data_IF_120148497153
#
_entry.id   IF_120148497153
#
_cell.length_a   1.000
_cell.length_b   1.000
_cell.length_c   1.000
_cell.angle_alpha   90.00
_cell.angle_beta   90.00
_cell.angle_gamma   90.00
#
_symmetry.space_group_name_H-M   'P 1'
#
loop_
_entity.id
_entity.type
_entity.pdbx_description
1 polymer ?
#
# COMPACT_ATOMS: atom_id res chain seq x y z
N UNK A 1 1.23 1.74 -24.61
CA UNK A 1 0.95 0.68 -23.17
C UNK A 1 0.06 1.02 -22.33
N UNK A 2 -0.72 2.12 -21.87
CA UNK A 2 -1.34 2.29 -21.10
C UNK A 2 -2.81 2.10 -21.79
N UNK A 3 -2.86 2.06 -22.70
CA UNK A 3 -4.39 1.36 -23.34
C UNK A 3 -4.30 -0.17 -22.73
N UNK A 4 -3.49 -1.05 -22.21
CA UNK A 4 -3.72 -2.45 -22.12
C UNK A 4 -3.24 -2.87 -20.58
N UNK A 5 -4.02 -1.70 -19.79
CA UNK A 5 -3.69 -1.52 -18.38
C UNK A 5 -5.04 -1.48 -17.28
N UNK A 6 -4.86 -2.83 -17.78
CA UNK A 6 -6.12 -3.90 -16.77
C UNK A 6 -6.14 -5.12 -16.41
N UNK A 7 -6.28 -5.71 -15.61
CA UNK A 7 -6.06 -6.62 -14.80
C UNK A 7 -5.77 -8.41 -15.43
N UNK A 8 -6.45 -8.31 -16.79
CA UNK A 8 -6.32 -9.43 -17.76
C UNK A 8 -4.64 -9.29 -18.21
N UNK A 9 -4.73 -8.02 -18.58
CA UNK A 9 -3.51 -7.76 -19.09
C UNK A 9 -2.31 -7.38 -19.12
N UNK A 10 -1.84 -6.74 -17.59
CA UNK A 10 -1.20 -7.11 -16.83
C UNK A 10 -0.05 -7.23 -17.31
N UNK A 11 0.22 -8.80 -17.66
CA UNK A 11 1.25 -9.52 -18.12
C UNK A 11 1.87 -9.33 -19.37
N UNK A 12 0.83 -8.28 -20.23
CA UNK A 12 1.42 -7.68 -21.40
C UNK A 12 1.91 -6.31 -21.59
N UNK A 13 2.16 -5.61 -20.08
CA UNK A 13 2.97 -4.45 -19.98
C UNK A 13 4.51 -4.49 -19.81
N UNK A 14 5.12 -4.00 -20.15
CA UNK A 14 6.48 -4.35 -19.86
C UNK A 14 7.38 -4.66 -18.66
N UNK A 15 7.73 -5.74 -18.37
CA UNK A 15 8.34 -6.06 -16.84
C UNK A 15 9.06 -4.77 -16.20
N UNK A 16 8.93 -4.51 -14.65
CA UNK A 16 9.47 -4.10 -13.58
C UNK A 16 10.80 -4.78 -13.46
N UNK A 17 12.11 -4.01 -13.89
CA UNK A 17 13.37 -4.75 -13.42
C UNK A 17 14.08 -4.15 -12.34
N UNK A 18 13.83 -4.92 -11.37
CA UNK A 18 14.08 -4.23 -9.94
C UNK A 18 15.51 -5.24 -9.46
N UNK A 19 16.52 -5.23 -8.35
CA UNK A 19 17.68 -6.25 -7.61
C UNK A 19 16.54 -7.34 -7.06
N UNK A 20 17.43 -8.25 -6.84
CA UNK A 20 16.88 -9.31 -6.39
C UNK A 20 16.52 -9.16 -5.08
N UNK A 21 16.47 -8.28 -4.15
CA UNK A 21 16.73 -8.39 -2.98
C UNK A 21 15.54 -7.32 -2.78
N UNK A 22 15.05 -6.40 -3.46
CA UNK A 22 14.09 -5.45 -3.95
C UNK A 22 12.70 -5.96 -4.89
N UNK A 23 12.96 -7.32 -5.27
CA UNK A 23 12.12 -8.33 -6.08
C UNK A 23 11.83 -9.31 -4.60
N UNK A 24 12.53 -9.95 -4.58
CA UNK A 24 12.22 -10.51 -3.55
C UNK A 24 11.26 -10.01 -1.93
N UNK A 25 11.31 -9.16 -1.66
CA UNK A 25 10.74 -8.32 -0.92
C UNK A 25 9.23 -7.82 -1.05
N UNK A 26 9.31 -7.13 -2.40
CA UNK A 26 8.19 -6.77 -2.96
C UNK A 26 7.00 -8.20 -3.05
N UNK A 27 7.73 -8.88 -3.34
CA UNK A 27 6.72 -10.19 -3.94
C UNK A 27 6.08 -10.68 -2.74
N UNK A 28 6.95 -10.57 -2.08
CA UNK A 28 6.45 -10.65 -0.55
C UNK A 28 5.39 -9.90 0.61
N UNK A 29 5.43 -8.62 0.39
CA UNK A 29 4.49 -7.48 0.87
C UNK A 29 3.52 -6.96 -0.27
N UNK A 30 3.35 -7.17 -1.82
CA UNK A 30 2.35 -7.26 -2.46
C UNK A 30 2.44 -8.69 -2.91
N UNK A 31 1.30 -8.95 -3.03
CA UNK A 31 0.73 -10.31 -3.03
C UNK A 31 0.06 -10.19 -4.59
N UNK A 32 0.10 -8.89 -5.27
CA UNK A 32 -0.72 -8.73 -6.34
C UNK A 32 0.55 -8.85 -7.34
N UNK A 33 2.02 -9.06 -6.78
CA UNK A 33 3.17 -9.38 -8.02
C UNK A 33 3.07 -10.34 -8.72
N UNK A 34 1.96 -12.04 -8.00
CA UNK A 34 1.87 -12.86 -8.61
C UNK A 34 0.89 -12.87 -9.52
N UNK A 35 0.23 -11.40 -9.95
CA UNK A 35 -0.84 -11.26 -11.08
C UNK A 35 -0.08 -9.76 -11.85
N UNK A 36 1.00 -9.51 -11.41
CA UNK A 36 1.73 -9.09 -12.46
C UNK A 36 1.45 -7.48 -12.11
N UNK A 37 0.43 -7.34 -10.97
CA UNK A 37 0.46 -5.90 -10.65
C UNK A 37 1.19 -4.51 -10.48
N UNK A 38 2.44 -5.07 -10.17
CA UNK A 38 3.32 -4.18 -10.09
C UNK A 38 3.77 -3.65 -11.85
N UNK A 39 3.30 -3.77 -12.52
CA UNK A 39 3.43 -3.49 -13.55
C UNK A 39 2.81 -2.53 -14.12
N UNK A 40 1.21 -2.48 -13.45
CA UNK A 40 0.17 -1.52 -13.24
C UNK A 40 0.79 -0.64 -12.83
N UNK A 41 1.55 -0.29 -11.44
CA UNK A 41 1.61 0.27 -10.28
C UNK A 41 2.58 0.89 -11.32
N UNK A 42 3.40 0.53 -11.85
CA UNK A 42 4.77 1.42 -12.61
C UNK A 42 4.19 2.12 -14.21
N UNK A 43 3.66 1.54 -14.67
CA UNK A 43 2.71 2.55 -15.81
C UNK A 43 1.94 3.11 -15.81
N UNK A 44 0.92 2.86 -14.86
CA UNK A 44 -0.18 4.30 -14.34
C UNK A 44 0.89 5.06 -13.25
N UNK A 45 1.39 4.88 -12.28
CA UNK A 45 2.09 5.64 -11.06
C UNK A 45 3.51 5.85 -11.41
N UNK A 46 4.13 4.66 -11.22
CA UNK A 46 5.69 4.91 -11.22
C UNK A 46 6.37 5.70 -12.23
N UNK A 47 5.51 6.06 -13.42
CA UNK A 47 6.23 6.87 -14.77
C UNK A 47 5.99 8.40 -14.23
N UNK A 48 5.34 8.53 -13.15
CA UNK A 48 5.83 9.89 -12.83
C UNK A 48 6.16 10.56 -12.19
N UNK A 49 7.48 9.27 -11.38
CA UNK A 49 7.87 9.71 -9.79
C UNK A 49 8.89 10.01 -9.65
N UNK A 50 9.53 10.06 -11.55
CA UNK A 50 10.66 11.14 -11.48
C UNK A 50 11.93 10.34 -11.02
N UNK A 51 12.01 9.31 -10.83
CA UNK A 51 13.47 8.24 -10.62
C UNK A 51 12.90 6.92 -11.01
N UNK A 52 13.67 5.90 -11.13
CA UNK A 52 14.09 4.59 -11.59
C UNK A 52 12.88 4.15 -10.88
N UNK A 53 12.33 2.84 -12.06
CA UNK A 53 11.52 1.46 -11.44
C UNK A 53 12.36 1.20 -9.73
N UNK A 54 13.78 1.05 -9.46
CA UNK A 54 13.92 0.37 -8.29
C UNK A 54 14.06 1.63 -7.50
N UNK A 55 14.25 3.15 -7.47
CA UNK A 55 14.00 3.49 -6.33
C UNK A 55 12.16 3.97 -6.16
N UNK A 56 11.79 4.09 -6.87
CA UNK A 56 10.11 3.82 -6.79
C UNK A 56 9.51 2.86 -5.85
N UNK A 57 10.25 1.44 -6.27
CA UNK A 57 9.54 0.52 -5.22
C UNK A 57 10.40 -0.03 -4.32
N UNK A 58 12.00 0.59 -4.04
CA UNK A 58 12.64 0.90 -2.13
C UNK A 58 11.45 1.89 -1.70
N UNK A 59 11.65 3.01 -2.18
CA UNK A 59 10.54 4.16 -1.55
C UNK A 59 9.59 3.57 -0.90
N UNK A 60 8.49 2.93 -1.92
CA UNK A 60 7.33 2.05 -0.95
C UNK A 60 7.63 0.70 -0.47
N UNK A 61 8.96 0.64 -0.06
CA UNK A 61 9.39 -0.79 0.47
C UNK A 61 9.63 -0.26 1.80
N UNK A 62 10.18 0.94 1.56
CA UNK A 62 10.54 2.24 2.83
C UNK A 62 9.72 2.43 3.63
N UNK A 63 8.07 3.09 3.47
CA UNK A 63 7.48 3.35 3.73
C UNK A 63 6.58 1.97 4.39
N UNK A 64 6.22 1.01 3.67
CA UNK A 64 5.95 -0.15 4.16
C UNK A 64 6.25 -0.75 5.15
N UNK A 65 7.70 -0.83 5.60
CA UNK A 65 8.76 -1.29 6.74
C UNK A 65 8.29 0.07 7.85
N UNK A 66 8.36 0.87 7.46
CA UNK A 66 8.04 2.24 8.26
C UNK A 66 6.68 1.82 9.32
N UNK A 67 6.26 1.78 9.02
CA UNK A 67 3.96 1.33 9.31
C UNK A 67 4.36 0.17 9.75
N UNK A 68 5.29 -0.75 9.41
CA UNK A 68 4.53 -2.24 9.83
C UNK A 68 5.84 -2.34 11.00
N UNK A 69 7.26 -1.29 11.55
CA UNK A 69 7.90 -1.27 12.71
C UNK A 69 6.98 0.07 13.50
N UNK A 70 5.84 0.08 13.04
CA UNK A 70 5.29 0.87 14.08
C UNK A 70 3.80 0.72 15.11
N UNK A 71 3.59 1.41 15.89
CA UNK A 71 2.29 0.73 16.83
C UNK A 71 1.03 1.06 16.31
N UNK A 72 1.28 1.73 14.77
CA UNK A 72 0.25 1.11 13.58
C UNK A 72 -0.39 -0.38 13.57
N UNK A 73 0.89 -1.12 12.85
CA UNK A 73 0.52 -2.53 13.29
C UNK A 73 -0.17 -3.06 14.04
N UNK A 74 0.49 -3.36 15.48
CA UNK A 74 0.53 -3.39 16.46
C UNK A 74 -1.57 -3.22 16.87
N UNK A 75 -1.61 -2.16 16.66
CA UNK A 75 -2.64 -1.65 16.50
C UNK A 75 -4.07 -2.85 15.79
N UNK A 76 -3.50 -2.94 14.42
CA UNK A 76 -3.93 -3.62 13.88
C UNK A 76 -4.39 -5.21 14.39
N UNK A 77 -2.95 -5.50 14.70
CA UNK A 77 -2.89 -7.12 14.88
C UNK A 77 -4.02 -7.25 16.19
N UNK A 78 -4.04 -6.44 17.41
CA UNK A 78 -4.71 -6.65 18.29
C UNK A 78 -6.40 -6.36 18.25
N UNK A 79 -6.41 -5.71 16.75
CA UNK A 79 -7.95 -6.02 16.51
C UNK A 79 -8.20 -6.49 15.45
N UNK A 80 -7.25 -7.72 15.24
CA UNK A 80 -7.88 -8.80 13.70
C UNK A 80 -9.73 -9.36 14.52
N UNK A 81 -10.26 -9.23 13.66
CA UNK A 81 -12.02 -9.46 13.95
C UNK A 81 -12.84 -8.90 14.92
N UNK A 82 -12.47 -7.90 15.38
CA UNK A 82 -12.92 -6.54 16.04
C UNK A 82 -13.07 -5.50 15.59
N UNK A 83 -13.97 -4.61 16.15
CA UNK A 83 -14.02 -3.13 15.58
C UNK A 83 -12.94 -2.04 15.88
N UNK A 84 -12.72 -1.43 14.76
CA UNK A 84 -11.66 -0.51 15.17
C UNK A 84 -12.38 0.65 14.21
N UNK A 85 -11.95 1.95 14.90
CA UNK A 85 -12.53 3.84 14.42
C UNK A 85 -11.66 3.79 14.06
N UNK A 86 -11.81 5.19 12.30
CA UNK A 86 -10.91 5.93 12.34
C UNK A 86 -9.83 6.68 12.87
N UNK A 87 -10.56 7.09 14.53
CA UNK A 87 -10.05 7.71 14.95
C UNK A 87 -9.00 7.34 15.91
N UNK A 88 -8.68 5.45 16.20
CA UNK A 88 -8.18 4.95 16.96
C UNK A 88 -6.85 4.84 15.91
N UNK A 89 -6.94 4.85 14.31
CA UNK A 89 -5.97 4.48 13.04
C UNK A 89 -4.89 5.57 13.14
N UNK A 90 -6.24 7.25 13.10
CA UNK A 90 -5.49 8.64 12.93
C UNK A 90 -4.34 8.96 14.32
N UNK A 91 -5.03 8.46 15.69
CA UNK A 91 -4.04 8.18 16.87
C UNK A 91 -2.56 7.44 16.73
N UNK A 92 -2.88 6.51 16.36
CA UNK A 92 -2.02 5.31 16.19
C UNK A 92 -0.74 6.23 15.26
N UNK A 93 -1.55 6.80 14.34
CA UNK A 93 -0.75 7.40 13.02
C UNK A 93 0.23 8.62 13.68
N UNK A 94 -0.65 9.40 14.51
CA UNK A 94 0.32 10.44 15.26
C UNK A 94 0.60 10.38 16.25
N UNK A 95 0.97 8.79 17.30
CA UNK A 95 1.56 8.69 18.17
C UNK A 95 2.91 8.12 17.48
N UNK A 96 2.55 7.50 16.26
CA UNK A 96 4.13 6.77 15.79
C UNK A 96 5.01 7.53 14.57
N UNK A 97 4.25 8.39 13.82
CA UNK A 97 5.06 9.49 12.96
C UNK A 97 5.01 10.95 13.69
N UNK A 98 4.09 11.57 14.92
CA UNK A 98 4.49 12.96 15.16
C UNK A 98 2.62 13.54 14.92
N UNK A 99 2.87 14.36 15.53
CA UNK A 99 1.37 15.30 15.50
C UNK A 99 1.13 15.40 14.07
N UNK A 100 -0.17 15.61 13.74
CA UNK A 100 -0.55 15.81 12.41
C UNK A 100 -0.34 14.85 11.35
N UNK A 101 0.14 13.63 11.69
CA UNK A 101 0.38 12.43 10.86
C UNK A 101 -0.53 11.84 10.40
N UNK A 102 -1.78 12.08 11.29
CA UNK A 102 -3.28 11.34 11.58
C UNK A 102 -4.27 11.67 10.61
N UNK A 103 -3.80 13.32 10.50
CA UNK A 103 -4.69 14.04 9.31
C UNK A 103 -4.39 13.68 8.30
N UNK A 104 -3.75 13.46 7.87
CA UNK A 104 -2.76 12.78 6.30
C UNK A 104 -3.48 11.56 5.81
N UNK A 105 -4.23 10.76 6.56
CA UNK A 105 -4.93 9.42 6.99
C UNK A 105 -6.11 9.10 6.41
N UNK A 106 -6.09 8.65 5.17
CA UNK A 106 -7.70 8.00 4.97
C UNK A 106 -7.71 6.67 5.03
N UNK A 107 -9.02 6.25 6.08
CA UNK A 107 -9.24 4.93 6.22
C UNK A 107 -10.48 5.09 4.72
N UNK A 108 -10.74 3.48 3.89
CA UNK A 108 -11.96 3.40 3.54
C UNK A 108 -12.39 2.12 3.77
N UNK A 109 -13.57 1.69 3.75
CA UNK A 109 -13.98 0.99 3.95
C UNK A 109 -14.75 0.21 3.11
N UNK A 110 -15.23 -1.06 3.26
CA UNK A 110 -16.26 -1.40 2.09
C UNK A 110 -17.08 -2.46 2.57
N UNK A 111 -18.71 -2.45 2.29
CA UNK A 111 -19.20 -3.14 2.73
C UNK A 111 -19.36 -5.18 2.11
N UNK A 112 -19.12 -5.67 3.12
CA UNK A 112 -19.00 -7.19 2.27
C UNK A 112 -20.00 -7.66 2.16
N UNK A 113 -20.77 -8.16 0.99
CA UNK A 113 -21.97 -8.64 0.49
C UNK A 113 -22.13 -9.83 1.00
N UNK A 114 -21.48 -10.75 1.58
CA UNK A 114 -21.90 -11.91 2.09
C UNK A 114 -22.04 -11.99 3.29
N UNK A 115 -22.18 -10.69 4.37
CA UNK A 115 -21.79 -10.55 5.55
C UNK A 115 -22.57 -9.25 6.01
N UNK A 116 -22.69 -8.19 5.29
CA UNK A 116 -23.33 -6.78 5.50
C UNK A 116 -22.57 -5.98 6.41
N UNK A 117 -20.90 -6.43 6.57
CA UNK A 117 -20.33 -5.90 7.72
C UNK A 117 -19.24 -4.97 7.18
N UNK A 118 -18.79 -4.09 7.47
CA UNK A 118 -18.41 -3.09 7.23
C UNK A 118 -16.57 -3.28 7.46
N UNK A 119 -16.03 -3.42 6.24
CA UNK A 119 -14.36 -3.67 6.43
C UNK A 119 -13.64 -2.84 6.20
N UNK A 120 -12.91 -2.80 6.80
CA UNK A 120 -11.44 -1.59 6.13
C UNK A 120 -10.81 -2.80 4.82
N UNK A 121 -10.59 -1.69 3.89
CA UNK A 121 -10.17 -1.71 3.07
C UNK A 121 -9.24 -1.14 2.19
N UNK A 122 -8.89 -0.02 2.40
CA UNK A 122 -7.84 0.36 2.08
C UNK A 122 -7.38 1.64 3.41
N UNK A 123 -5.94 1.56 3.22
CA UNK A 123 -5.47 2.89 4.20
C UNK A 123 -4.33 3.91 3.02
N UNK A 124 -4.96 5.05 3.24
CA UNK A 124 -3.95 5.86 2.43
C UNK A 124 -3.30 6.60 3.16
N UNK A 125 -1.90 7.20 3.17
CA UNK A 125 -1.06 7.77 3.23
C UNK A 125 -0.93 9.13 2.55
N UNK A 126 -0.95 10.59 2.85
CA UNK A 126 -0.72 11.30 2.71
C UNK A 126 0.45 11.95 2.52
N UNK A 127 1.76 12.09 1.45
CA UNK A 127 3.08 11.96 1.84
C UNK A 127 3.10 13.52 1.05
N UNK A 128 4.23 14.39 2.10
CA UNK A 128 4.61 15.63 1.49
C UNK A 128 5.82 15.70 0.79
N UNK A 129 6.13 16.22 0.24
CA UNK A 129 7.56 16.42 -1.13
C UNK A 129 8.14 17.71 -0.67
#
# INVERSE_FOLDING_TARGET
DKANDNPAHWGDLPPVKLDANTRAELDQVMPGTASKLERHEWIKHGTCYGKSQQEYFSDALNLMRAVNASAVRDLFTKNIGKQLTSDQIRGAFNAAFGAGAGDRVRVSCLVDPSSGRRLIGEITLGLSG
#
